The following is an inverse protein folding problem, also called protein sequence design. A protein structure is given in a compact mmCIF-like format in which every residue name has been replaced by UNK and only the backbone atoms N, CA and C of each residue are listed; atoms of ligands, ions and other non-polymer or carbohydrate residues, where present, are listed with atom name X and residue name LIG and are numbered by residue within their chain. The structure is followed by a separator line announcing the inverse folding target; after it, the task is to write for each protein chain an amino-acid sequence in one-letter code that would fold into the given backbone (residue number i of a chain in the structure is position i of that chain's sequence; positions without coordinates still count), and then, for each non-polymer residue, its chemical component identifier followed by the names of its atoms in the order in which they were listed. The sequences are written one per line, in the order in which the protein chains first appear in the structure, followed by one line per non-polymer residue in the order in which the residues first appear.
data_IF_235625934796
#
_entry.id   IF_235625934796
#
_cell.length_a   1.000
_cell.length_b   1.000
_cell.length_c   1.000
_cell.angle_alpha   90.00
_cell.angle_beta   90.00
_cell.angle_gamma   90.00
#
_symmetry.space_group_name_H-M   'P 1'
#
loop_
_entity.id
_entity.type
_entity.pdbx_description
1 polymer ?
#
# COMPACT_ATOMS: atom_id res chain seq x y z
N UNK A 1 -5.29 9.54 11.48
CA UNK A 1 -5.28 8.55 9.82
C UNK A 1 -4.06 9.24 9.06
N UNK A 2 -3.96 8.57 8.03
CA UNK A 2 -3.07 9.23 6.55
C UNK A 2 -3.59 10.81 6.61
N UNK A 3 -1.95 11.46 6.41
CA UNK A 3 -2.44 12.79 6.23
C UNK A 3 -3.16 12.85 3.94
N UNK A 4 -2.53 11.77 3.72
CA UNK A 4 -3.40 11.73 2.27
C UNK A 4 -3.24 10.51 1.84
N UNK A 5 -4.19 10.05 0.91
CA UNK A 5 -4.10 9.06 -0.41
C UNK A 5 -4.22 9.23 -1.44
N UNK A 6 -3.31 8.47 -2.04
CA UNK A 6 -3.10 8.66 -3.86
C UNK A 6 -3.96 7.51 -4.40
N UNK A 7 -5.31 8.17 -5.13
CA UNK A 7 -6.21 7.35 -5.88
C UNK A 7 -5.75 7.17 -7.20
N UNK A 8 -5.11 5.31 -7.79
CA UNK A 8 -4.97 5.37 -9.52
C UNK A 8 -6.65 4.55 -10.46
N UNK A 9 -6.72 4.11 -10.96
CA UNK A 9 -7.41 3.90 -11.10
C UNK A 9 -7.96 2.35 -10.43
N UNK A 10 -8.91 1.64 -10.85
CA UNK A 10 -9.35 0.32 -10.97
C UNK A 10 -8.29 -0.37 -11.22
N UNK A 11 -7.47 -1.26 -9.77
CA UNK A 11 -7.00 -2.10 -9.88
C UNK A 11 -5.24 -1.91 -10.61
N UNK A 12 -5.44 -0.32 -10.95
CA UNK A 12 -3.96 0.38 -11.11
C UNK A 12 -3.24 1.35 -10.36
N UNK A 13 -2.01 0.55 -9.95
CA UNK A 13 -1.13 1.87 -9.14
C UNK A 13 -1.84 3.33 -9.54
N UNK A 14 -1.57 4.76 -8.98
CA UNK A 14 -0.99 5.99 -9.29
C UNK A 14 -0.16 6.30 -9.94
N UNK A 15 0.08 7.12 -10.62
CA UNK A 15 1.17 7.12 -11.35
C UNK A 15 2.34 7.95 -10.42
N UNK A 16 3.46 8.14 -10.91
CA UNK A 16 4.76 8.70 -10.24
C UNK A 16 4.47 10.24 -9.65
N UNK A 17 3.89 11.35 -10.88
CA UNK A 17 3.86 12.14 -10.72
C UNK A 17 2.55 12.67 -9.53
N UNK A 18 1.41 12.15 -9.74
CA UNK A 18 0.46 12.40 -8.78
C UNK A 18 0.84 11.70 -7.53
N UNK A 19 1.57 10.75 -7.08
CA UNK A 19 2.32 10.64 -6.02
C UNK A 19 3.18 11.86 -5.26
N UNK A 20 4.10 12.55 -5.75
CA UNK A 20 4.88 13.13 -5.82
C UNK A 20 4.03 14.54 -5.72
N UNK A 21 3.19 14.94 -6.61
CA UNK A 21 1.96 16.16 -6.16
C UNK A 21 1.51 15.97 -4.57
N UNK A 22 1.16 14.58 -4.14
CA UNK A 22 0.94 14.16 -3.26
C UNK A 22 2.10 14.79 -1.93
N UNK A 23 2.98 14.04 -1.69
CA UNK A 23 4.41 14.43 -1.20
C UNK A 23 4.67 16.09 -1.17
N UNK A 24 4.71 16.75 -2.07
CA UNK A 24 4.47 17.97 -2.10
C UNK A 24 3.84 19.03 -1.07
N UNK A 25 2.21 18.45 -1.05
CA UNK A 25 0.94 19.05 -0.80
C UNK A 25 1.09 18.69 0.75
N UNK A 26 1.93 17.57 0.92
CA UNK A 26 1.87 17.70 2.97
C UNK A 26 3.13 17.12 3.30
N UNK A 27 3.95 17.27 2.86
CA UNK A 27 5.30 17.22 3.61
C UNK A 27 5.71 18.81 4.05
N UNK A 28 6.52 18.22 5.15
CA UNK A 28 6.81 19.22 6.26
C UNK A 28 8.41 19.01 6.64
N UNK A 29 8.88 19.74 7.53
CA UNK A 29 10.35 19.81 7.94
C UNK A 29 10.54 18.27 8.17
N UNK A 30 9.46 17.52 9.38
CA UNK A 30 9.61 16.55 9.94
C UNK A 30 9.90 15.49 9.09
N UNK A 31 9.77 15.17 7.55
CA UNK A 31 9.56 14.33 6.58
C UNK A 31 8.05 13.58 6.54
N UNK A 32 7.82 12.27 5.58
CA UNK A 32 7.21 11.79 5.14
C UNK A 32 7.81 10.11 4.97
N UNK A 33 6.90 9.37 6.22
CA UNK A 33 6.60 8.01 5.57
C UNK A 33 5.62 7.84 4.46
N UNK A 34 5.96 6.92 2.88
CA UNK A 34 5.16 6.67 2.50
C UNK A 34 4.79 4.90 2.65
N UNK A 35 3.35 4.40 2.99
CA UNK A 35 3.07 3.24 3.31
C UNK A 35 2.50 2.82 2.22
N UNK A 36 2.43 1.33 1.41
CA UNK A 36 2.13 0.24 0.39
C UNK A 36 2.27 -0.16 0.48
N UNK A 37 1.36 -0.95 -0.59
CA UNK A 37 1.33 -2.60 -0.46
C UNK A 37 2.45 -3.11 -1.43
N UNK A 38 2.48 -4.48 -1.10
CA UNK A 38 4.14 -4.63 -2.20
C UNK A 38 3.27 -5.38 -3.18
N UNK A 39 3.10 -4.83 -4.31
CA UNK A 39 2.58 -4.96 -5.57
C UNK A 39 3.40 -4.01 -6.48
N UNK A 40 4.44 -4.75 -7.31
CA UNK A 40 5.32 -4.14 -8.58
C UNK A 40 4.99 -2.83 -8.92
N UNK A 41 3.94 -2.33 -9.58
CA UNK A 41 3.09 -1.11 -9.51
C UNK A 41 3.04 -0.17 -8.58
N UNK A 42 2.91 -0.42 -7.98
CA UNK A 42 3.03 0.51 -5.91
C UNK A 42 4.46 0.69 -6.23
N UNK A 43 5.09 -0.46 -5.62
CA UNK A 43 6.70 -0.28 -5.60
C UNK A 43 7.82 0.70 -6.27
N UNK A 44 7.03 0.97 -7.70
CA UNK A 44 8.02 1.14 -8.92
C UNK A 44 7.55 2.67 -8.59
N UNK A 45 5.97 2.90 -8.57
CA UNK A 45 5.65 4.44 -8.94
C UNK A 45 5.86 5.54 -7.30
N UNK A 46 5.46 4.62 -6.01
CA UNK A 46 6.01 5.41 -5.18
C UNK A 46 7.00 5.21 -4.59
N UNK A 47 8.46 4.10 -5.21
CA UNK A 47 9.72 4.23 -5.19
C UNK A 47 9.84 5.58 -6.10
N UNK A 48 9.87 5.51 -7.39
CA UNK A 48 9.88 6.81 -8.15
C UNK A 48 9.58 8.49 -8.04
N UNK A 49 8.68 8.22 -7.26
CA UNK A 49 8.11 9.64 -6.74
C UNK A 49 8.50 10.30 -5.26
N UNK A 50 9.09 8.92 -4.98
CA UNK A 50 10.27 9.22 -3.54
C UNK A 50 11.71 9.88 -4.10
N UNK A 51 12.09 9.55 -5.19
CA UNK A 51 13.52 9.52 -5.53
C UNK A 51 13.48 11.19 -6.62
N UNK A 52 12.16 11.21 -7.40
CA UNK A 52 11.66 12.39 -7.68
C UNK A 52 11.94 13.69 -6.68
N UNK A 53 11.13 13.54 -5.78
CA UNK A 53 10.78 14.68 -4.76
C UNK A 53 11.98 14.78 -3.91
N UNK A 54 13.03 13.81 -3.63
CA UNK A 54 14.29 13.84 -3.20
C UNK A 54 15.34 14.55 -4.18
N UNK A 55 15.17 14.62 -5.12
CA UNK A 55 16.22 14.93 -6.55
C UNK A 55 16.07 16.51 -7.24
N UNK A 56 14.85 17.17 -6.47
CA UNK A 56 13.84 18.05 -6.48
C UNK A 56 14.31 19.06 -5.41
N UNK A 57 14.97 18.49 -4.35
CA UNK A 57 15.58 19.25 -3.42
C UNK A 57 14.19 19.14 -1.71
N UNK A 58 13.17 18.43 -1.93
CA UNK A 58 12.51 18.24 -1.35
C UNK A 58 12.77 17.80 0.44
N UNK A 59 12.19 18.84 1.39
CA UNK A 59 12.84 18.89 2.73
C UNK A 59 12.00 18.19 3.80
N UNK A 60 12.31 17.44 4.76
CA UNK A 60 11.77 16.54 5.54
C UNK A 60 12.72 15.49 5.25
N UNK A 61 13.11 14.46 4.25
CA UNK A 61 13.05 13.54 3.68
C UNK A 61 11.68 12.49 3.60
N UNK A 62 12.26 11.86 2.72
CA UNK A 62 11.01 10.62 2.24
C UNK A 62 11.37 9.60 2.30
N UNK A 63 10.38 8.43 2.96
CA UNK A 63 10.75 6.70 3.59
C UNK A 63 9.48 6.32 2.35
N UNK A 64 9.75 5.24 1.74
CA UNK A 64 8.86 4.09 1.53
C UNK A 64 9.10 3.21 2.04
N UNK A 65 8.21 2.58 2.64
CA UNK A 65 7.80 0.93 3.21
C UNK A 65 6.97 0.35 2.69
N UNK A 66 7.20 -0.69 2.25
CA UNK A 66 6.17 -1.86 1.82
C UNK A 66 5.92 -3.04 2.32
N UNK A 67 4.55 -2.73 2.82
CA UNK A 67 4.19 -4.32 3.18
C UNK A 67 3.20 -5.13 2.76
N UNK A 68 4.20 -6.57 2.80
CA UNK A 68 4.02 -7.66 2.46
C UNK A 68 3.07 -8.52 3.78
N UNK A 69 1.97 -8.78 4.01
CA UNK A 69 1.23 -9.18 4.84
C UNK A 69 0.28 -10.80 4.71
N UNK A 70 0.09 -10.78 3.05
CA UNK A 70 -0.65 -12.00 3.06
C UNK A 70 0.51 -13.25 2.77
N UNK A 71 0.01 -13.85 3.25
CA UNK A 71 0.86 -15.32 3.89
C UNK A 71 0.57 -16.21 2.50
N UNK A 72 -0.90 -16.31 1.71
CA UNK A 72 -1.02 -17.31 0.76
C UNK A 72 -0.24 -17.29 -0.17
N UNK A 73 0.37 -16.34 -0.14
CA UNK A 73 1.67 -16.08 -1.70
C UNK A 73 3.32 -15.63 -0.87
N UNK A 74 2.92 -16.37 0.47
CA UNK A 74 4.70 -16.08 1.02
C UNK A 74 4.81 -14.83 1.61
N UNK A 75 4.10 -13.84 1.55
CA UNK A 75 4.03 -12.10 2.33
C UNK A 75 4.79 -11.58 0.72
N UNK A 76 4.60 -12.27 -0.76
CA UNK A 76 5.10 -11.34 -1.61
C UNK A 76 3.79 -10.58 -1.89
N UNK A 77 2.72 -10.28 -1.05
CA UNK A 77 1.66 -9.61 -1.87
C UNK A 77 1.28 -8.64 -0.18
N UNK A 78 0.84 -7.49 -0.51
CA UNK A 78 -0.13 -6.65 0.47
C UNK A 78 -1.17 -7.01 0.53
N UNK A 79 -1.90 -7.28 1.37
CA UNK A 79 -3.11 -7.40 1.58
C UNK A 79 -3.68 -6.64 2.59
N UNK A 80 -5.23 -6.78 3.17
CA UNK A 80 -5.74 -5.73 4.39
C UNK A 80 -5.50 -5.72 5.17
N UNK A 81 -3.87 -6.06 6.00
CA UNK A 81 -3.62 -5.83 7.40
C UNK A 81 -2.50 -4.35 7.49
N UNK A 82 -2.46 -4.18 6.26
CA UNK A 82 -1.91 -2.71 5.86
C UNK A 82 -2.54 -1.75 6.75
N UNK A 83 -3.73 -1.69 6.42
CA UNK A 83 -4.74 -0.83 7.66
C UNK A 83 -4.13 -0.36 8.89
N UNK A 84 -3.47 -1.60 9.93
CA UNK A 84 -3.14 -1.55 10.87
C UNK A 84 -1.65 -0.95 11.02
N UNK A 85 -0.77 -1.22 10.21
CA UNK A 85 0.61 -0.07 9.44
C UNK A 85 -0.18 1.42 9.72
N UNK A 86 -1.11 1.79 8.65
CA UNK A 86 -2.01 2.96 8.66
C UNK A 86 -2.29 3.46 9.74
N UNK A 87 -2.92 2.97 10.97
CA UNK A 87 -3.49 3.13 12.30
C UNK A 87 -2.57 3.29 13.38
N UNK A 88 -1.81 2.45 13.35
CA UNK A 88 -0.45 2.35 14.29
C UNK A 88 0.53 3.56 14.04
N UNK A 89 0.77 3.92 12.91
CA UNK A 89 1.99 4.78 12.57
C UNK A 89 1.64 6.50 12.94
N UNK A 90 0.15 6.07 12.11
CA UNK A 90 -0.76 8.14 12.34
C UNK A 90 -1.02 8.16 13.35
N UNK A 91 -1.12 7.42 14.25
CA UNK A 91 -0.96 7.42 15.88
C UNK A 91 -0.21 8.09 16.45
N UNK A 92 1.31 7.47 16.10
CA UNK A 92 2.38 7.65 17.05
C UNK A 92 2.69 8.73 16.24
N UNK A 93 2.84 9.13 15.13
CA UNK A 93 3.19 10.35 14.10
C UNK A 93 2.46 11.43 14.62
N UNK A 94 1.17 11.26 15.25
CA UNK A 94 0.38 12.67 15.82
C UNK A 94 1.53 13.44 16.89
N UNK A 95 1.87 12.22 18.15
CA UNK A 95 2.55 12.76 19.60
C UNK A 95 3.67 13.35 18.91
N UNK A 96 4.42 13.40 17.53
CA UNK A 96 5.30 14.22 17.77
C UNK A 96 6.96 13.65 17.36
N UNK A 97 7.17 12.42 17.44
CA UNK A 97 8.28 11.60 16.74
C UNK A 97 9.20 11.81 16.02
N UNK A 98 10.27 11.29 16.01
CA UNK A 98 10.95 11.82 14.95
C UNK A 98 10.25 11.01 13.11
N UNK A 99 11.13 10.90 11.98
CA UNK A 99 10.93 9.94 11.07
C UNK A 99 11.14 8.47 11.50
N UNK A 100 12.58 8.44 12.11
CA UNK A 100 12.82 7.42 12.17
C UNK A 100 12.32 6.38 13.02
N UNK A 101 11.92 6.63 14.31
CA UNK A 101 10.78 5.97 15.12
C UNK A 101 9.58 5.38 14.59
N UNK A 102 8.60 6.29 13.64
CA UNK A 102 7.93 6.24 12.63
C UNK A 102 8.08 5.19 11.72
N UNK A 103 9.10 4.97 11.35
CA UNK A 103 9.53 3.72 10.15
C UNK A 103 9.90 2.73 11.44
N UNK A 104 10.62 2.93 12.27
CA UNK A 104 11.24 1.56 12.91
C UNK A 104 9.65 0.90 13.27
N UNK A 105 8.46 1.50 13.71
CA UNK A 105 7.37 1.10 14.50
C UNK A 105 6.79 0.89 13.36
N UNK A 106 6.36 1.46 12.09
CA UNK A 106 6.20 0.49 10.59
C UNK A 106 6.69 -0.96 10.16
N UNK A 107 8.01 -0.61 10.73
CA UNK A 107 8.37 -2.09 10.18
C UNK A 107 8.18 -3.17 11.02
N UNK A 108 8.19 -3.03 12.43
CA UNK A 108 7.77 -3.77 13.68
C UNK A 108 6.40 -3.90 12.80
N UNK A 109 5.96 -3.11 13.18
CA UNK A 109 4.35 -3.49 12.79
C UNK A 109 3.73 -4.21 11.67
N UNK A 110 4.54 -4.00 10.56
CA UNK A 110 4.58 -4.92 9.42
C UNK A 110 4.61 -6.42 9.38
N UNK A 111 6.08 -6.19 9.86
CA UNK A 111 6.83 -7.56 9.96
C UNK A 111 5.82 -8.78 11.16
N UNK A 112 4.71 -8.26 11.69
CA UNK A 112 3.89 -8.87 12.60
C UNK A 112 2.48 -8.96 12.26
N UNK A 113 2.45 -8.26 11.20
CA UNK A 113 0.70 -8.52 10.84
C UNK A 113 0.99 -9.64 9.67
N UNK A 114 -0.04 -10.55 9.72
CA UNK A 114 -0.52 -11.63 8.84
C UNK A 114 -1.71 -11.87 8.20
N UNK A 115 -2.02 -11.99 6.58
CA UNK A 115 -3.34 -12.04 6.31
C UNK A 115 -3.61 -13.20 5.52
N UNK A 116 -4.27 -13.75 5.68
CA UNK A 116 -5.14 -14.81 3.94
C UNK A 116 -6.32 -14.53 4.04
N UNK A 117 -6.79 -14.45 2.74
CA UNK A 117 -8.02 -14.46 1.95
C UNK A 117 -8.98 -15.43 2.10
N UNK A 118 -10.00 -15.79 1.48
CA UNK A 118 -11.02 -16.55 0.82
C UNK A 118 -12.14 -15.64 -0.03
N UNK A 119 -12.10 -16.02 -1.16
CA UNK A 119 -13.03 -15.51 -2.55
C UNK A 119 -14.04 -16.73 -2.26
N UNK A 120 -15.35 -16.14 -2.69
CA UNK A 120 -16.47 -17.00 -3.60
C UNK A 120 -16.47 -17.15 -4.84
N UNK A 121 -15.87 -15.83 -5.26
CA UNK A 121 -16.28 -15.06 -6.94
C UNK A 121 -15.13 -14.42 -7.00
N UNK A 122 -14.85 -14.36 -8.38
CA UNK A 122 -13.87 -12.75 -8.84
C UNK A 122 -14.85 -11.56 -8.79
N UNK A 123 -14.58 -10.77 -8.31
CA UNK A 123 -15.33 -9.26 -8.50
C UNK A 123 -15.47 -9.03 -9.90
N UNK A 124 -16.09 -8.27 -10.32
CA UNK A 124 -16.38 -7.98 -11.64
C UNK A 124 -15.54 -6.10 -11.81
N UNK A 125 -14.95 -6.03 -12.76
CA UNK A 125 -14.25 -4.95 -13.05
C UNK A 125 -15.02 -4.00 -14.15
N UNK A 126 -15.51 -2.87 -13.53
CA UNK A 126 -16.28 -2.00 -14.78
C UNK A 126 -15.83 -1.29 -15.94
N UNK A 127 -16.52 -1.49 -16.87
CA UNK A 127 -15.64 -1.12 -18.06
C UNK A 127 -15.13 -2.46 -18.87
N UNK A 128 -15.08 -3.62 -18.40
CA UNK A 128 -14.88 -4.95 -18.89
C UNK A 128 -16.28 -5.90 -18.71
N UNK A 129 -16.04 -6.55 -19.99
CA UNK A 129 -17.12 -7.61 -20.17
C UNK A 129 -16.60 -8.78 -18.98
N UNK A 130 -18.19 -8.91 -18.48
CA UNK A 130 -18.56 -10.01 -17.73
C UNK A 130 -17.76 -11.35 -17.84
N UNK A 131 -16.79 -11.55 -16.36
CA UNK A 131 -16.10 -13.04 -16.96
C UNK A 131 -17.00 -14.05 -16.83
N UNK A 132 -16.74 -14.88 -17.29
CA UNK A 132 -17.27 -16.51 -17.02
C UNK A 132 -16.81 -16.55 -15.14
N UNK A 133 -18.04 -17.54 -15.08
CA UNK A 133 -17.38 -17.79 -13.66
C UNK A 133 -16.36 -19.10 -13.29
N UNK A 134 -15.50 -18.02 -12.43
CA UNK A 134 -13.79 -19.38 -12.51
C UNK A 134 -14.18 -20.35 -11.56
N UNK A 135 -15.31 -20.22 -10.58
CA UNK A 135 -15.36 -21.00 -9.38
C UNK A 135 -16.61 -22.49 -10.04
N UNK A 136 -16.74 -23.20 -9.64
CA UNK A 136 -17.88 -23.96 -9.27
C UNK A 136 -18.59 -24.01 -8.06
N UNK A 137 -20.15 -24.21 -7.92
CA UNK A 137 -21.03 -23.67 -7.03
C UNK A 137 -21.02 -24.28 -5.64
N UNK A 138 -19.84 -25.06 -5.68
CA UNK A 138 -19.13 -25.68 -4.61
C UNK A 138 -18.33 -25.35 -3.86
N UNK A 139 -17.38 -24.21 -4.88
CA UNK A 139 -15.95 -24.49 -4.94
C UNK A 139 -16.04 -22.93 -4.16
N UNK A 140 -14.31 -22.79 -3.56
CA UNK A 140 -13.60 -21.56 -3.29
C UNK A 140 -12.56 -21.37 -3.01
N UNK A 141 -11.99 -20.14 -3.26
CA UNK A 141 -10.24 -20.33 -3.29
C UNK A 141 -9.72 -19.41 -2.10
N UNK A 142 -8.87 -20.22 -1.70
CA UNK A 142 -8.00 -19.81 -0.53
C UNK A 142 -6.98 -19.00 -1.02
N UNK A 143 -6.60 -17.67 -0.48
CA UNK A 143 -5.65 -16.70 -0.84
C UNK A 143 -6.28 -16.20 -2.18
N UNK A 144 -6.98 -15.86 -2.69
CA UNK A 144 -7.53 -15.07 -3.59
C UNK A 144 -7.10 -13.28 -3.65
N UNK A 145 -6.45 -12.84 -4.09
CA UNK A 145 -5.63 -11.77 -3.89
C UNK A 145 -6.57 -10.18 -4.12
N UNK A 146 -6.39 -9.28 -3.78
CA UNK A 146 -7.51 -8.41 -3.68
C UNK A 146 -7.49 -7.48 -5.49
N UNK A 147 -7.17 -7.81 -6.03
CA UNK A 147 -7.52 -7.46 -7.27
C UNK A 147 -7.66 -9.06 -8.55
N UNK A 148 -8.29 -9.67 -8.15
CA UNK A 148 -8.80 -11.32 -8.54
C UNK A 148 -7.36 -12.25 -8.79
N UNK A 149 -6.36 -12.07 -8.29
CA UNK A 149 -5.23 -12.23 -8.50
C UNK A 149 -5.73 -14.16 -8.01
N UNK A 150 -4.69 -14.67 -8.45
CA UNK A 150 -4.87 -16.24 -8.27
C UNK A 150 -3.99 -17.26 -7.01
#
# INVERSE_FOLDING_TARGET
MLSVAVCGNIFASPNAAQIRRAIELVGNPKGTLIVVKNYIGDALNFGLASEQYKAAGGKGGVRVLIVGDDVAVGQTQGGIGTILVYKITAALSRSGPSLDDVEATAKQVAENIRTIGVGLEHCHVPGTEEAESHLGVDEIELGMGIHNEP
#
